data_IF_500537257651
#
_entry.id   IF_500537257651
#
_cell.length_a   1.000
_cell.length_b   1.000
_cell.length_c   1.000
_cell.angle_alpha   90.00
_cell.angle_beta   90.00
_cell.angle_gamma   90.00
#
_symmetry.space_group_name_H-M   'P 1'
#
loop_
_entity.id
_entity.type
_entity.pdbx_description
1 polymer ?
#
# COMPACT_ATOMS: atom_id res chain seq x y z
N UNK A 1 35.38 -4.67 -18.67
CA UNK A 1 33.89 -5.14 -19.24
C UNK A 1 32.75 -5.07 -17.90
N UNK A 2 32.69 -5.63 -16.59
CA UNK A 2 31.91 -6.15 -15.81
C UNK A 2 31.53 -4.44 -15.15
N UNK A 3 32.11 -3.51 -15.60
CA UNK A 3 31.90 -2.43 -14.53
C UNK A 3 30.90 -1.10 -15.88
N UNK A 4 30.54 -1.89 -16.61
CA UNK A 4 30.00 -0.74 -17.42
C UNK A 4 28.03 -1.49 -17.26
N UNK A 5 28.08 -2.64 -16.97
CA UNK A 5 26.80 -3.06 -16.90
C UNK A 5 25.77 -2.44 -15.85
N UNK A 6 26.71 -1.97 -14.93
CA UNK A 6 26.03 -1.43 -13.30
C UNK A 6 25.50 0.10 -13.45
N UNK A 7 25.78 0.98 -14.54
CA UNK A 7 25.28 2.02 -15.09
C UNK A 7 23.31 2.22 -15.28
N UNK A 8 22.83 1.40 -15.77
CA UNK A 8 21.65 1.25 -16.36
C UNK A 8 20.57 0.74 -15.07
N UNK A 9 19.98 1.54 -14.38
CA UNK A 9 19.05 1.41 -13.36
C UNK A 9 18.99 2.57 -12.86
N UNK A 10 18.86 4.11 -13.01
CA UNK A 10 18.73 5.19 -12.33
C UNK A 10 17.63 6.11 -12.66
N UNK A 11 17.15 5.64 -13.57
CA UNK A 11 15.73 6.44 -13.77
C UNK A 11 15.03 6.13 -12.86
N UNK A 12 13.87 7.01 -12.34
CA UNK A 12 12.96 7.15 -11.49
C UNK A 12 12.03 5.94 -12.21
N UNK A 13 11.32 4.76 -12.21
CA UNK A 13 10.49 4.32 -12.12
C UNK A 13 8.90 5.34 -12.29
N UNK A 14 8.59 6.34 -11.72
CA UNK A 14 7.95 7.57 -11.91
C UNK A 14 8.63 8.95 -11.83
N UNK A 15 7.69 9.79 -12.65
CA UNK A 15 8.33 10.98 -12.99
C UNK A 15 8.37 11.51 -11.67
N UNK A 16 9.80 12.15 -10.96
CA UNK A 16 9.69 12.66 -9.62
C UNK A 16 8.53 13.82 -9.46
N UNK A 17 7.58 13.73 -8.40
CA UNK A 17 7.20 14.50 -8.00
C UNK A 17 7.80 15.48 -7.21
N UNK A 18 7.93 16.95 -7.24
CA UNK A 18 8.82 17.54 -6.31
C UNK A 18 7.77 17.20 -4.83
N UNK A 19 8.60 16.77 -3.80
CA UNK A 19 7.89 16.21 -2.37
C UNK A 19 7.52 17.92 -1.86
N UNK A 20 6.57 18.71 -2.27
CA UNK A 20 6.10 19.66 -1.18
C UNK A 20 4.52 18.52 -0.81
N UNK A 21 5.24 18.68 0.55
CA UNK A 21 4.21 18.30 1.66
C UNK A 21 2.78 18.57 1.87
N UNK A 22 2.27 18.53 0.88
CA UNK A 22 1.00 18.87 0.54
C UNK A 22 0.02 17.50 1.07
N UNK A 23 -1.35 17.63 1.66
CA UNK A 23 -2.28 16.88 2.01
C UNK A 23 -2.81 16.36 1.39
N UNK A 24 -2.64 14.68 1.10
CA UNK A 24 -3.45 13.97 -0.05
C UNK A 24 -4.59 13.27 0.75
N UNK A 25 -5.02 13.06 2.08
CA UNK A 25 -6.00 12.88 2.74
C UNK A 25 -6.10 13.25 3.89
N UNK A 26 -7.23 13.18 4.43
CA UNK A 26 -7.83 13.96 5.87
C UNK A 26 -8.77 13.20 6.09
N UNK A 27 -8.77 12.06 7.02
CA UNK A 27 -9.31 10.84 7.66
C UNK A 27 -10.12 12.15 9.09
N UNK A 28 -11.28 11.85 9.40
CA UNK A 28 -12.11 12.58 10.10
C UNK A 28 -13.43 11.74 11.12
N UNK A 29 -12.98 11.92 12.39
CA UNK A 29 -13.74 10.55 13.08
C UNK A 29 -14.27 9.27 12.52
N UNK A 30 -13.46 8.88 11.99
CA UNK A 30 -13.67 7.73 10.91
C UNK A 30 -13.83 6.39 12.04
N UNK A 31 -15.15 5.89 11.84
CA UNK A 31 -15.44 4.70 12.83
C UNK A 31 -16.29 3.34 11.95
N UNK A 32 -16.11 2.35 12.59
CA UNK A 32 -16.22 0.85 11.68
C UNK A 32 -16.78 -0.18 13.35
N UNK A 33 -18.37 -0.21 12.95
CA UNK A 33 -18.72 -1.03 14.00
C UNK A 33 -19.64 -2.33 12.60
N UNK A 34 -19.53 -3.83 12.92
CA UNK A 34 -19.48 -4.90 12.05
C UNK A 34 -21.60 -5.08 12.53
N UNK A 35 -21.28 -5.21 14.02
CA UNK A 35 -22.75 -4.85 15.18
C UNK A 35 -22.38 -3.97 15.97
N UNK A 36 -23.82 -3.49 16.55
CA UNK A 36 -23.80 -1.96 17.58
C UNK A 36 -23.09 -2.38 18.80
N UNK A 37 -22.54 -3.72 18.93
CA UNK A 37 -21.77 -3.82 20.11
C UNK A 37 -20.09 -4.55 19.45
N UNK A 38 -20.32 -4.61 18.45
CA UNK A 38 -18.82 -4.95 17.61
C UNK A 38 -17.99 -3.41 16.90
N UNK A 39 -17.49 -2.82 17.68
CA UNK A 39 -16.79 -1.88 17.06
C UNK A 39 -15.55 -1.90 16.92
N UNK A 40 -14.63 -1.91 15.90
CA UNK A 40 -13.51 -2.00 15.21
C UNK A 40 -12.69 -1.33 15.51
N UNK A 41 -13.38 0.21 14.77
CA UNK A 41 -12.82 1.39 14.76
C UNK A 41 -13.66 2.97 15.39
N UNK A 42 -12.68 3.41 16.14
CA UNK A 42 -13.34 3.97 16.68
C UNK A 42 -12.98 6.08 16.50
N UNK A 43 -13.63 6.66 16.17
CA UNK A 43 -13.01 8.10 16.18
C UNK A 43 -11.65 8.10 15.65
N UNK A 44 -11.22 7.46 14.76
CA UNK A 44 -10.00 7.40 13.95
C UNK A 44 -10.19 9.18 13.01
N UNK A 45 -8.74 9.88 13.48
CA UNK A 45 -8.34 10.89 13.24
C UNK A 45 -6.83 11.16 12.73
N UNK A 46 -6.94 11.38 11.38
CA UNK A 46 -5.08 11.94 11.18
C UNK A 46 -4.99 12.28 9.70
N UNK A 47 -4.31 13.05 9.49
CA UNK A 47 -3.70 13.81 7.85
C UNK A 47 -2.84 13.00 6.97
N UNK A 48 -2.53 12.78 5.76
CA UNK A 48 -1.51 11.95 5.40
C UNK A 48 -0.91 12.73 4.21
N UNK A 49 0.42 12.84 3.79
CA UNK A 49 0.56 14.06 3.17
C UNK A 49 1.31 12.94 1.96
N UNK A 50 1.79 14.19 1.30
CA UNK A 50 2.49 13.21 -0.49
C UNK A 50 3.82 13.17 0.00
N UNK A 51 4.27 11.54 -0.46
CA UNK A 51 5.86 11.31 -0.32
C UNK A 51 5.67 10.98 1.39
N UNK A 52 4.52 10.50 2.00
CA UNK A 52 5.19 9.95 3.47
C UNK A 52 5.01 8.64 3.36
N UNK A 53 6.01 7.92 4.37
CA UNK A 53 6.39 6.32 4.31
C UNK A 53 5.77 6.37 5.86
N UNK A 54 4.45 5.38 5.91
CA UNK A 54 3.43 5.69 7.12
C UNK A 54 3.35 4.50 7.74
N UNK A 55 3.91 3.61 8.78
CA UNK A 55 3.49 2.67 9.56
C UNK A 55 2.34 2.45 10.49
N UNK A 56 2.03 1.38 10.22
CA UNK A 56 0.12 1.56 10.27
C UNK A 56 0.39 0.36 11.67
N UNK A 57 0.37 0.44 13.39
CA UNK A 57 1.29 -0.55 14.15
C UNK A 57 -0.14 -1.15 15.05
N UNK A 58 -0.08 -2.46 15.54
CA UNK A 58 -1.06 -2.74 17.16
C UNK A 58 -1.21 -3.77 16.83
N UNK A 59 -1.61 -4.26 18.00
CA UNK A 59 -2.30 -5.78 18.07
C UNK A 59 -2.95 -6.07 17.03
N UNK A 60 -2.49 -7.59 16.85
CA UNK A 60 -3.79 -8.61 15.57
C UNK A 60 -5.10 -8.37 16.20
N UNK A 61 -6.16 -8.27 15.46
CA UNK A 61 -7.33 -7.35 15.65
C UNK A 61 -7.60 -5.79 16.17
N UNK A 62 -6.45 -5.10 15.74
CA UNK A 62 -6.79 -3.59 16.49
C UNK A 62 -7.45 -3.16 15.53
N UNK A 63 -7.81 -3.64 14.18
CA UNK A 63 -8.27 -2.41 13.18
C UNK A 63 -7.27 -1.81 11.86
N UNK A 64 -6.43 -2.45 12.27
CA UNK A 64 -5.58 -2.06 11.10
C UNK A 64 -5.68 -1.94 9.56
N UNK A 65 -6.19 -3.59 9.42
CA UNK A 65 -6.28 -4.11 7.97
C UNK A 65 -7.83 -2.90 7.99
N UNK A 66 -8.71 -2.89 8.57
CA UNK A 66 -9.57 -2.77 8.19
C UNK A 66 -9.97 -1.01 7.92
N UNK A 67 -9.04 -0.37 8.59
CA UNK A 67 -8.18 1.27 8.20
C UNK A 67 -7.94 1.22 7.15
N UNK A 68 -7.06 0.42 6.48
CA UNK A 68 -6.00 0.23 4.63
C UNK A 68 -7.44 0.11 3.87
N UNK A 69 -8.66 -0.80 4.38
CA UNK A 69 -9.90 -1.08 3.63
C UNK A 69 -10.85 -0.05 3.34
N UNK A 70 -10.40 0.38 4.34
CA UNK A 70 -11.82 1.74 4.57
C UNK A 70 -10.86 2.81 3.90
N UNK A 71 -10.11 2.96 3.90
CA UNK A 71 -9.51 3.84 2.94
C UNK A 71 -9.36 3.58 1.47
N UNK A 72 -9.19 2.69 1.00
CA UNK A 72 -9.06 2.04 -0.29
C UNK A 72 -10.74 2.04 -0.90
N UNK A 73 -11.73 2.41 0.54
CA UNK A 73 -13.16 2.07 -0.09
C UNK A 73 -13.71 0.64 -0.23
N UNK A 74 -12.77 -0.49 -0.32
CA UNK A 74 -12.97 -1.97 -0.38
C UNK A 74 -14.44 -2.01 0.99
N UNK A 75 -14.08 -1.28 2.51
CA UNK A 75 -14.95 -1.37 3.52
C UNK A 75 -15.85 -0.15 3.96
N UNK A 76 -17.08 -0.24 3.43
CA UNK A 76 -17.39 1.05 4.03
C UNK A 76 -17.68 1.62 5.19
N UNK A 77 -17.34 2.82 5.37
CA UNK A 77 -17.09 3.64 7.31
C UNK A 77 -18.63 3.28 7.73
N UNK A 78 -18.72 2.76 9.48
CA UNK A 78 -20.12 3.33 9.96
C UNK A 78 -20.57 4.71 9.87
N UNK A 79 -19.57 5.51 10.00
CA UNK A 79 -19.68 6.81 10.70
C UNK A 79 -18.04 7.52 10.49
N UNK A 80 -18.12 9.59 10.31
CA UNK A 80 -17.26 10.01 9.51
C UNK A 80 -16.80 10.04 8.24
N UNK A 81 -15.93 10.81 8.29
CA UNK A 81 -14.83 10.94 6.88
C UNK A 81 -13.63 10.51 6.60
N UNK A 82 -13.37 10.37 4.89
CA UNK A 82 -12.33 10.28 4.22
C UNK A 82 -12.21 11.39 3.73
N UNK A 83 -11.71 12.51 3.35
CA UNK A 83 -11.10 13.41 2.38
C UNK A 83 -10.12 13.14 1.42
N UNK A 84 -10.38 13.31 0.43
CA UNK A 84 -9.22 13.34 -0.68
C UNK A 84 -8.67 14.88 -0.78
N UNK A 85 -7.52 15.21 -1.13
CA UNK A 85 -7.01 15.81 -1.54
C UNK A 85 -6.38 15.90 -2.74
N UNK A 86 -6.57 17.04 -3.93
CA UNK A 86 -5.36 17.41 -4.82
C UNK A 86 -5.03 18.50 -4.89
N UNK A 87 -3.36 18.80 -5.03
CA UNK A 87 -2.93 19.63 -5.36
C UNK A 87 -3.05 21.22 -3.45
N UNK A 88 -2.71 20.15 -2.69
CA UNK A 88 -3.36 21.06 -1.34
C UNK A 88 -5.17 21.55 -1.14
N UNK A 89 -6.12 21.19 -2.06
CA UNK A 89 -7.36 21.87 -2.12
C UNK A 89 -8.21 20.36 -2.07
N UNK A 90 -9.36 20.18 -1.12
CA UNK A 90 -10.16 19.43 -0.99
C UNK A 90 -10.73 18.79 -1.52
N UNK A 91 -10.80 17.47 -2.22
CA UNK A 91 -11.61 17.08 -3.65
C UNK A 91 -13.14 16.61 -3.71
N UNK A 92 -13.31 15.66 -2.50
CA UNK A 92 -14.53 14.84 -2.23
C UNK A 92 -14.21 14.05 -1.10
N UNK A 93 -15.38 13.71 -0.91
CA UNK A 93 -15.61 12.73 0.57
C UNK A 93 -15.79 11.39 -0.27
N UNK A 94 -14.93 10.61 0.33
CA UNK A 94 -14.55 9.17 -0.24
C UNK A 94 -15.71 8.07 0.07
N UNK A 95 -16.14 8.07 1.24
CA UNK A 95 -17.21 7.90 2.27
C UNK A 95 -18.65 7.81 1.50
N UNK A 96 -18.92 9.24 0.82
CA UNK A 96 -20.41 9.15 0.00
C UNK A 96 -19.91 9.35 -1.58
N UNK A 97 -19.17 8.65 -2.18
CA UNK A 97 -18.51 8.51 -3.42
C UNK A 97 -19.30 7.37 -4.12
N UNK A 98 -20.62 7.79 -5.30
CA UNK A 98 -21.52 6.62 -6.11
C UNK A 98 -20.41 5.64 -6.40
N UNK A 99 -20.82 4.70 -6.91
CA UNK A 99 -20.19 3.25 -7.59
C UNK A 99 -19.50 3.66 -8.47
N UNK A 100 -19.08 4.83 -9.49
CA UNK A 100 -18.52 5.00 -10.28
C UNK A 100 -17.23 5.72 -10.09
N UNK A 101 -17.79 7.01 -8.82
CA UNK A 101 -16.61 7.95 -8.65
C UNK A 101 -15.47 6.58 -8.15
N UNK A 102 -15.89 5.53 -6.95
CA UNK A 102 -15.18 4.90 -6.13
C UNK A 102 -14.74 4.00 -7.14
N UNK A 103 -15.08 3.58 -8.46
CA UNK A 103 -14.30 3.18 -9.26
C UNK A 103 -13.02 3.83 -9.33
N UNK A 104 -12.88 4.99 -9.77
CA UNK A 104 -12.39 6.23 -9.93
C UNK A 104 -11.20 6.23 -8.91
N UNK A 105 -11.92 6.39 -7.86
CA UNK A 105 -10.54 6.34 -6.38
C UNK A 105 -9.80 4.85 -6.22
N UNK A 106 -10.66 4.08 -6.61
CA UNK A 106 -9.85 2.64 -6.46
C UNK A 106 -8.92 2.66 -7.13
N UNK A 107 -8.90 3.51 -8.59
CA UNK A 107 -7.60 3.44 -9.50
C UNK A 107 -6.22 4.68 -8.69
N UNK A 108 -6.73 5.56 -8.34
CA UNK A 108 -6.02 6.35 -7.51
C UNK A 108 -5.10 6.24 -6.18
N UNK A 109 -6.01 4.96 -5.09
CA UNK A 109 -5.60 4.65 -4.20
C UNK A 109 -5.50 3.00 -4.87
N UNK A 110 -3.78 2.73 -4.78
CA UNK A 110 -3.70 1.52 -4.89
C UNK A 110 -3.65 0.74 -3.87
N UNK A 111 -4.01 -0.71 -3.81
CA UNK A 111 -3.88 -1.34 -2.79
C UNK A 111 -2.71 -2.82 -3.18
N UNK A 112 -1.95 -3.19 -2.08
CA UNK A 112 -1.38 -4.42 -1.67
C UNK A 112 -2.42 -5.18 -0.65
N UNK A 113 -2.65 -6.47 -1.25
CA UNK A 113 -3.18 -7.23 0.12
C UNK A 113 -2.14 -8.11 0.50
N UNK A 114 -2.82 -8.74 1.70
CA UNK A 114 -1.91 -9.53 2.38
C UNK A 114 -1.97 -10.99 1.29
N UNK A 115 -2.54 -11.45 1.01
CA UNK A 115 -3.05 -12.88 0.06
C UNK A 115 -2.75 -12.42 -1.18
N UNK A 116 -1.78 -11.70 -1.81
CA UNK A 116 -1.45 -11.42 -3.06
C UNK A 116 -2.74 -10.75 -4.12
N UNK A 117 -3.73 -11.57 -3.97
CA UNK A 117 -4.84 -11.69 -4.94
C UNK A 117 -4.55 -11.50 -6.32
N UNK A 118 -3.50 -12.64 -6.82
CA UNK A 118 -2.64 -12.88 -7.80
C UNK A 118 -3.93 -13.51 -8.84
N UNK A 119 -4.11 -13.74 -10.31
CA UNK A 119 -5.05 -14.67 -10.59
C UNK A 119 -4.10 -16.14 -11.19
N UNK A 120 -4.71 -17.01 -10.41
CA UNK A 120 -3.13 -17.81 -10.43
C UNK A 120 -2.88 -18.73 -11.79
N UNK A 121 -3.70 -18.54 -13.07
CA UNK A 121 -3.80 -19.46 -14.26
C UNK A 121 -2.99 -18.39 -15.18
N UNK A 122 -3.17 -16.98 -14.79
CA UNK A 122 -2.40 -16.03 -15.68
C UNK A 122 -1.35 -15.91 -15.84
N UNK A 123 -0.62 -15.68 -16.26
CA UNK A 123 1.05 -15.37 -16.43
C UNK A 123 1.06 -13.91 -15.72
N UNK A 124 2.53 -13.53 -15.26
CA UNK A 124 2.94 -12.66 -14.45
C UNK A 124 3.43 -10.84 -15.33
N UNK A 125 3.42 -11.53 -16.26
CA UNK A 125 2.86 -9.83 -17.14
C UNK A 125 1.09 -9.41 -17.13
N UNK A 126 0.80 -10.58 -17.45
CA UNK A 126 -0.88 -10.32 -17.65
C UNK A 126 -1.48 -9.98 -16.11
N UNK A 127 -1.17 -10.41 -15.05
CA UNK A 127 -1.75 -10.26 -13.57
C UNK A 127 -0.86 -8.90 -13.18
N UNK A 128 0.36 -7.80 -13.74
CA UNK A 128 0.70 -6.76 -13.89
C UNK A 128 -0.11 -5.67 -14.86
N UNK A 129 -0.93 -6.46 -15.40
CA UNK A 129 -1.67 -5.53 -16.54
C UNK A 129 -3.01 -5.17 -16.31
N UNK A 130 -3.65 -6.36 -14.95
CA UNK A 130 -4.68 -6.00 -14.77
C UNK A 130 -4.57 -4.96 -13.76
N UNK A 131 -3.85 -4.44 -13.29
CA UNK A 131 -3.89 -2.93 -12.77
C UNK A 131 -4.37 -1.89 -13.42
N UNK A 132 -4.42 -1.94 -14.67
CA UNK A 132 -4.89 -0.75 -15.34
C UNK A 132 -6.58 -1.36 -16.14
N UNK A 133 -6.82 -2.05 -15.89
CA UNK A 133 -8.27 -2.54 -15.98
C UNK A 133 -9.51 -1.38 -16.07
N UNK A 134 -8.97 -0.52 -15.02
CA UNK A 134 -9.92 0.91 -14.44
C UNK A 134 -10.00 1.72 -15.62
N UNK A 135 -8.90 1.88 -16.53
CA UNK A 135 -8.87 3.30 -17.84
C UNK A 135 -8.67 2.01 -19.27
N UNK A 136 -9.12 0.86 -18.64
CA UNK A 136 -8.80 -0.09 -20.41
C UNK A 136 -10.78 -0.29 -20.50
N UNK A 137 -11.23 -0.16 -21.70
CA UNK A 137 -12.60 -0.20 -22.23
C UNK A 137 -13.09 -1.51 -21.72
N UNK A 138 -14.20 -2.23 -21.29
CA UNK A 138 -14.63 -3.37 -21.43
C UNK A 138 -14.16 -4.84 -22.48
N UNK A 139 -14.69 -4.30 -23.72
CA UNK A 139 -14.19 -5.34 -24.36
C UNK A 139 -12.92 -5.45 -24.99
N UNK A 140 -12.52 -4.35 -24.89
CA UNK A 140 -10.74 -4.69 -24.65
C UNK A 140 -9.45 -5.15 -23.72
N UNK A 141 -10.70 -5.19 -22.55
CA UNK A 141 -10.34 -5.93 -21.43
C UNK A 141 -10.33 -7.26 -21.29
N UNK A 142 -12.01 -7.30 -22.36
CA UNK A 142 -12.07 -8.96 -22.42
C UNK A 142 -11.29 -10.11 -23.05
N UNK A 143 -10.67 -9.34 -24.28
CA UNK A 143 -9.97 -9.89 -25.43
C UNK A 143 -8.17 -9.16 -24.74
N UNK A 144 -8.22 -9.45 -23.35
CA UNK A 144 -6.71 -8.88 -22.55
C UNK A 144 -5.85 -7.98 -24.08
N UNK A 145 -6.48 -6.77 -24.57
CA UNK A 145 -5.89 -6.37 -25.48
C UNK A 145 -5.60 -4.83 -24.48
N UNK A 146 -4.20 -4.82 -24.44
CA UNK A 146 -3.71 -3.48 -23.71
C UNK A 146 -2.91 -2.64 -24.55
N UNK A 147 -2.36 -1.82 -24.14
CA UNK A 147 -1.89 -0.70 -25.18
C UNK A 147 -0.63 -1.16 -25.40
N UNK A 148 0.74 -0.79 -25.89
CA UNK A 148 2.03 -1.03 -26.13
C UNK A 148 2.55 -0.30 -25.13
N UNK A 149 2.25 0.95 -24.70
CA UNK A 149 2.67 1.96 -23.69
C UNK A 149 2.43 0.91 -22.19
N UNK A 150 1.15 0.69 -22.42
CA UNK A 150 0.76 -0.07 -20.82
C UNK A 150 1.83 -1.28 -20.70
N UNK A 151 2.20 -2.32 -21.57
CA UNK A 151 3.01 -2.96 -21.28
C UNK A 151 4.25 -2.70 -21.90
N UNK A 152 5.01 -2.02 -21.87
CA UNK A 152 6.20 -1.31 -21.79
C UNK A 152 6.24 -1.36 -20.14
N UNK A 153 5.56 -0.09 -20.23
CA UNK A 153 4.98 0.02 -18.27
C UNK A 153 5.45 -0.96 -17.86
N UNK A 154 4.90 -1.88 -17.94
CA UNK A 154 4.68 -3.57 -17.01
C UNK A 154 6.10 -4.45 -16.94
N UNK A 155 6.71 -4.23 -18.23
CA UNK A 155 7.71 -4.39 -18.55
C UNK A 155 8.80 -4.33 -17.50
N UNK A 156 8.84 -2.55 -17.63
CA UNK A 156 9.79 -1.78 -16.87
C UNK A 156 9.82 -2.04 -15.11
N UNK A 157 8.35 -2.26 -14.59
CA UNK A 157 7.89 -2.51 -12.94
C UNK A 157 8.29 -3.86 -13.13
N UNK A 158 8.78 -4.54 -13.70
CA UNK A 158 9.17 -6.20 -13.48
C UNK A 158 10.42 -6.56 -13.27
N UNK A 159 10.71 -5.44 -14.44
CA UNK A 159 12.55 -5.51 -14.19
C UNK A 159 13.15 -4.69 -12.90
N UNK A 160 12.68 -3.72 -12.63
CA UNK A 160 12.55 -2.57 -11.56
C UNK A 160 12.46 -3.74 -10.22
N UNK A 161 11.43 -4.81 -10.44
CA UNK A 161 11.24 -5.54 -9.21
C UNK A 161 12.23 -6.71 -9.03
N UNK A 162 12.93 -7.24 -10.17
CA UNK A 162 13.83 -8.12 -10.33
C UNK A 162 13.01 -9.46 -10.66
N UNK A 163 12.06 -9.04 -11.36
CA UNK A 163 10.97 -10.46 -11.89
C UNK A 163 10.68 -10.92 -13.07
N UNK A 164 11.08 -10.08 -14.10
CA UNK A 164 11.06 -10.08 -15.38
C UNK A 164 11.26 -11.61 -16.32
N UNK A 165 12.19 -12.11 -15.65
CA UNK A 165 12.59 -13.38 -16.12
C UNK A 165 11.64 -14.54 -15.95
N UNK A 166 10.48 -13.79 -15.21
CA UNK A 166 9.10 -14.70 -14.72
C UNK A 166 7.85 -14.37 -15.27
N UNK A 167 8.58 -13.53 -16.03
CA UNK A 167 7.06 -12.52 -16.90
C UNK A 167 5.87 -13.41 -17.63
N UNK A 168 6.33 -14.84 -18.36
CA UNK A 168 6.00 -15.37 -18.87
C UNK A 168 5.34 -16.75 -17.93
N UNK A 169 5.68 -17.01 -16.84
CA UNK A 169 5.14 -17.79 -15.68
C UNK A 169 3.47 -17.37 -15.45
N UNK A 170 3.08 -19.19 -15.01
CA UNK A 170 1.53 -18.37 -14.47
C UNK A 170 2.15 -18.30 -13.07
N UNK A 171 1.43 -17.70 -12.26
CA UNK A 171 1.37 -17.01 -11.28
C UNK A 171 1.31 -17.99 -9.76
N UNK A 172 0.67 -19.18 -10.13
CA UNK A 172 0.78 -20.19 -9.28
C UNK A 172 1.95 -21.18 -9.12
N UNK A 173 3.02 -20.77 -9.84
CA UNK A 173 4.12 -21.19 -9.67
C UNK A 173 5.14 -20.47 -9.05
N UNK A 174 4.51 -18.97 -8.84
CA UNK A 174 5.68 -18.48 -7.95
C UNK A 174 5.68 -18.76 -6.43
N UNK A 175 7.00 -18.14 -6.19
CA UNK A 175 7.33 -18.27 -4.50
C UNK A 175 6.83 -17.21 -3.87
N UNK A 176 6.19 -16.91 -2.68
CA UNK A 176 5.81 -15.93 -2.26
C UNK A 176 6.23 -14.95 -1.94
N UNK A 177 7.52 -14.92 -2.32
CA UNK A 177 8.57 -13.57 -2.07
C UNK A 177 8.29 -13.00 -3.99
N UNK A 178 7.96 -13.74 -4.74
CA UNK A 178 7.59 -13.83 -6.30
C UNK A 178 6.52 -13.12 -6.36
N UNK A 179 5.12 -13.68 -5.68
CA UNK A 179 4.03 -13.31 -5.41
C UNK A 179 3.87 -12.24 -5.41
N UNK A 180 4.34 -12.05 -4.53
CA UNK A 180 4.35 -10.32 -3.48
C UNK A 180 5.04 -9.12 -4.43
N UNK A 181 6.24 -9.61 -5.20
CA UNK A 181 6.48 -8.35 -5.75
C UNK A 181 5.78 -8.28 -6.87
N UNK A 182 4.70 -8.91 -7.61
CA UNK A 182 4.29 -8.67 -8.74
C UNK A 182 2.87 -8.42 -8.29
N UNK A 183 2.55 -8.59 -7.57
CA UNK A 183 1.07 -7.98 -6.24
C UNK A 183 1.68 -6.04 -6.37
N UNK A 184 3.18 -5.98 -5.75
CA UNK A 184 3.41 -4.45 -5.88
C UNK A 184 3.25 -4.15 -7.34
N UNK A 185 4.03 -4.58 -8.64
CA UNK A 185 3.80 -4.05 -9.83
C UNK A 185 2.53 -4.06 -10.49
N UNK A 186 1.81 -4.79 -9.86
CA UNK A 186 0.26 -4.71 -10.30
C UNK A 186 -0.09 -3.33 -9.56
N UNK A 187 -0.33 -3.56 -8.50
CA UNK A 187 -0.78 -1.94 -7.54
C UNK A 187 0.05 -0.78 -8.40
N UNK A 188 1.16 -0.78 -8.25
CA UNK A 188 2.05 0.73 -9.26
C UNK A 188 1.60 0.51 -10.71
N UNK A 189 1.01 -0.24 -11.58
CA UNK A 189 0.40 -0.07 -12.98
C UNK A 189 -0.99 0.64 -12.94
N UNK A 190 -1.46 1.51 -11.75
CA UNK A 190 -2.41 1.87 -11.62
C UNK A 190 -1.61 3.42 -11.39
N UNK A 191 -0.77 3.82 -11.16
CA UNK A 191 -0.03 5.05 -11.43
C UNK A 191 -0.87 5.67 -10.12
N UNK A 192 -0.69 5.04 -8.93
CA UNK A 192 -1.51 5.54 -7.89
C UNK A 192 -0.97 6.80 -7.09
N UNK A 193 -1.72 8.21 -6.45
CA UNK A 193 -1.46 8.83 -5.55
C UNK A 193 -0.99 7.90 -3.95
N UNK A 194 -1.88 7.27 -3.62
CA UNK A 194 -2.03 6.76 -2.60
C UNK A 194 -1.47 5.18 -3.01
N UNK A 195 -0.61 4.53 -2.24
CA UNK A 195 -0.33 3.15 -2.15
C UNK A 195 -0.54 2.55 -0.31
N UNK A 196 -1.52 1.55 -0.53
CA UNK A 196 -2.04 0.67 0.58
C UNK A 196 -1.06 -0.46 0.88
N UNK A 197 -0.77 -0.98 1.79
CA UNK A 197 0.32 -2.34 2.08
C UNK A 197 -0.34 -2.63 3.25
N UNK A 198 -1.11 -3.90 3.14
CA UNK A 198 -1.83 -4.65 4.23
C UNK A 198 -0.63 -5.64 4.26
N UNK A 199 0.49 -5.82 5.26
CA UNK A 199 1.19 -6.85 5.85
C UNK A 199 2.01 -7.20 5.01
N UNK A 200 2.53 -6.72 3.74
CA UNK A 200 3.46 -7.02 2.70
C UNK A 200 4.69 -7.61 3.03
N UNK A 201 5.00 -7.98 3.95
CA UNK A 201 6.23 -8.58 4.15
C UNK A 201 6.07 -9.86 4.89
N UNK A 202 5.10 -10.19 5.04
CA UNK A 202 4.06 -11.28 6.41
C UNK A 202 4.90 -12.50 5.51
N UNK A 203 5.50 -13.71 6.42
CA UNK A 203 6.23 -14.63 6.15
C UNK A 203 7.16 -14.64 4.61
N UNK A 204 7.83 -13.84 5.00
CA UNK A 204 8.66 -13.34 3.99
C UNK A 204 10.35 -13.50 4.34
N UNK A 205 11.38 -14.39 3.72
CA UNK A 205 12.56 -14.18 4.13
C UNK A 205 13.14 -12.57 4.15
N UNK A 206 14.54 -12.64 5.28
CA UNK A 206 15.06 -11.15 5.68
C UNK A 206 15.25 -10.39 4.08
N UNK A 207 16.05 -10.96 3.32
CA UNK A 207 16.17 -10.65 2.10
C UNK A 207 15.36 -9.79 0.85
N UNK A 208 13.87 -10.23 0.87
CA UNK A 208 12.80 -10.61 0.28
C UNK A 208 11.96 -8.87 0.91
N UNK A 209 11.81 -9.23 2.47
CA UNK A 209 11.58 -8.08 3.42
C UNK A 209 12.15 -6.88 3.02
N UNK A 210 13.70 -7.02 2.90
CA UNK A 210 14.38 -5.60 3.24
C UNK A 210 14.35 -4.96 1.30
N UNK A 211 13.77 -5.64 0.35
CA UNK A 211 13.59 -5.19 -1.30
C UNK A 211 12.23 -4.92 -1.37
N UNK A 212 11.28 -5.43 -0.10
CA UNK A 212 10.16 -4.63 -0.60
C UNK A 212 9.97 -3.64 -0.04
N UNK A 213 10.86 -3.34 1.49
CA UNK A 213 10.40 -2.17 2.17
C UNK A 213 11.62 -1.35 1.26
N UNK A 214 12.45 -1.50 0.88
CA UNK A 214 13.15 -0.41 -0.12
C UNK A 214 12.46 -0.21 -1.57
N UNK A 215 11.41 -0.78 -2.07
CA UNK A 215 10.48 -0.34 -3.07
C UNK A 215 9.53 0.38 -2.57
N UNK A 216 9.07 0.47 -1.47
CA UNK A 216 8.09 1.16 -0.92
C UNK A 216 8.76 2.47 -0.42
N UNK A 217 9.98 2.20 -0.16
CA UNK A 217 10.58 3.38 0.21
C UNK A 217 10.89 4.61 -1.12
N UNK A 218 11.10 4.04 -1.95
CA UNK A 218 11.85 4.34 -2.99
C UNK A 218 10.18 5.31 -4.02
N UNK A 219 9.09 4.15 -3.84
CA UNK A 219 8.02 4.73 -3.91
C UNK A 219 7.55 6.08 -3.69
N UNK A 220 7.64 6.21 -2.25
CA UNK A 220 6.87 7.43 -1.12
C UNK A 220 8.47 8.31 -1.93
N UNK A 221 9.60 8.13 -2.13
CA UNK A 221 10.40 9.23 -2.22
C UNK A 221 9.96 9.80 -3.68
N UNK A 222 9.26 8.88 -4.34
CA UNK A 222 8.41 9.48 -5.52
C UNK A 222 7.29 10.35 -5.81
N UNK A 223 7.02 10.62 -4.36
CA UNK A 223 6.01 11.56 -3.92
C UNK A 223 4.44 10.73 -4.13
N UNK A 224 4.87 9.37 -4.02
CA UNK A 224 3.06 8.71 -3.56
C UNK A 224 3.38 8.60 -2.10
N UNK A 225 1.99 8.69 -2.14
CA UNK A 225 2.28 8.41 -0.18
C UNK A 225 1.78 6.63 0.01
N UNK A 226 2.60 6.21 0.92
CA UNK A 226 2.22 4.77 1.53
C UNK A 226 1.98 4.62 2.44
N UNK A 227 0.98 3.84 2.52
CA UNK A 227 0.63 3.57 4.15
C UNK A 227 0.75 1.94 4.47
N UNK A 228 1.15 1.29 5.45
CA UNK A 228 1.64 -0.04 5.27
C UNK A 228 1.81 -0.54 7.04
N UNK A 229 0.74 -1.27 6.76
CA UNK A 229 1.02 -2.42 8.16
C UNK A 229 1.90 -3.00 8.05
N UNK A 230 2.82 -3.07 9.75
CA UNK A 230 3.84 -3.57 9.47
C UNK A 230 3.64 -4.07 11.33
N UNK A 231 4.29 -5.26 11.58
CA UNK A 231 4.20 -6.17 12.69
C UNK A 231 5.89 -5.61 12.84
N UNK A 232 6.74 -5.80 12.48
CA UNK A 232 8.10 -5.50 13.19
C UNK A 232 8.55 -4.28 13.16
N UNK A 233 8.91 -3.54 14.81
CA UNK A 233 9.54 -2.67 15.14
C UNK A 233 10.72 -2.03 14.81
N UNK A 234 11.32 -3.22 14.06
CA UNK A 234 12.80 -2.74 13.21
C UNK A 234 12.51 -2.36 12.37
N UNK A 235 11.68 -2.95 11.40
CA UNK A 235 11.23 -2.05 10.12
C UNK A 235 10.79 -0.81 9.88
N UNK A 236 9.74 -0.70 11.21
CA UNK A 236 9.24 0.90 11.28
C UNK A 236 10.35 1.35 11.71
N UNK A 237 11.08 1.05 12.28
CA UNK A 237 12.07 2.47 12.79
C UNK A 237 13.08 2.67 11.57
N UNK A 238 13.78 1.59 10.85
CA UNK A 238 14.90 1.45 9.74
C UNK A 238 14.22 2.53 8.56
N UNK A 239 12.98 2.27 8.09
CA UNK A 239 12.27 2.51 6.90
C UNK A 239 11.42 3.37 6.94
N UNK A 240 10.00 3.23 7.57
CA UNK A 240 9.02 4.62 7.76
C UNK A 240 9.40 5.97 8.72
N UNK A 241 9.10 6.51 8.27
CA UNK A 241 8.80 8.22 8.16
C UNK A 241 8.08 8.62 9.67
N UNK A 242 6.81 7.66 9.56
CA UNK A 242 6.04 8.16 10.49
C UNK A 242 5.07 7.07 11.04
N UNK A 243 4.43 6.69 12.04
CA UNK A 243 3.92 6.08 12.15
C UNK A 243 2.71 6.37 13.38
N UNK A 244 1.40 5.49 13.07
CA UNK A 244 0.49 5.67 13.50
C UNK A 244 0.36 4.15 14.06
N UNK A 245 -0.11 4.62 15.71
CA UNK A 245 -0.15 3.10 16.10
C UNK A 245 -1.60 3.14 16.87
N UNK A 246 -2.19 1.86 16.67
CA UNK A 246 -3.77 1.96 17.02
C UNK A 246 -3.69 0.68 18.16
N UNK A 247 -4.95 0.66 18.76
CA UNK A 247 -5.21 0.01 19.84
C UNK A 247 -6.41 0.27 20.68
N UNK A 248 -7.17 -0.88 20.42
CA UNK A 248 -8.80 -1.21 20.12
C UNK A 248 -9.03 -0.10 19.48
N UNK A 249 -9.38 -0.37 18.70
CA UNK A 249 -9.81 0.58 17.58
C UNK A 249 -9.50 2.09 18.38
N UNK A 250 -8.74 2.42 18.27
CA UNK A 250 -8.53 3.99 18.56
C UNK A 250 -6.72 4.29 18.20
N UNK A 251 -6.55 6.14 17.75
CA UNK A 251 -5.16 5.82 17.37
C UNK A 251 -4.67 6.74 18.81
N UNK A 252 -3.59 5.69 19.94
CA UNK A 252 -2.74 6.24 20.59
C UNK A 252 -1.50 7.03 20.21
N UNK A 253 -0.94 6.81 19.32
CA UNK A 253 0.38 7.68 19.06
C UNK A 253 0.34 7.37 17.07
N UNK A 254 0.92 9.11 17.36
CA UNK A 254 0.71 9.42 15.89
C UNK A 254 1.91 10.64 15.52
N UNK A 255 2.86 10.04 14.86
CA UNK A 255 4.39 10.48 15.38
C UNK A 255 5.76 10.21 14.59
N UNK A 256 6.84 10.32 14.55
CA UNK A 256 7.90 9.75 14.24
C UNK A 256 8.01 8.62 15.18
N UNK A 257 9.18 7.32 14.23
CA UNK A 257 9.00 6.27 14.74
C UNK A 257 10.30 6.24 16.31
N UNK A 258 11.17 7.47 16.00
CA UNK A 258 12.37 7.49 17.29
C UNK A 258 11.25 7.76 18.91
N UNK A 259 10.12 8.42 18.84
CA UNK A 259 8.97 8.28 19.73
C UNK A 259 8.40 7.03 20.26
N UNK A 260 8.91 5.89 19.48
CA UNK A 260 8.19 4.81 20.05
C UNK A 260 8.93 3.86 21.28
N UNK A 261 7.93 4.79 22.60
CA UNK A 261 8.86 4.33 23.70
C UNK A 261 8.80 2.90 24.12
N UNK A 262 9.41 1.73 25.42
CA UNK A 262 9.29 0.46 25.37
C UNK A 262 7.53 0.74 26.41
N UNK A 263 7.23 2.02 27.00
CA UNK A 263 6.12 1.81 27.63
C UNK A 263 5.02 1.95 26.39
N UNK A 264 5.55 3.13 25.73
CA UNK A 264 4.35 3.07 24.58
C UNK A 264 4.07 1.36 23.74
N UNK A 265 4.82 0.82 23.25
CA UNK A 265 4.79 -0.29 22.53
C UNK A 265 4.57 -1.78 23.70
N UNK A 266 4.70 -1.56 25.06
CA UNK A 266 3.69 -2.20 26.07
C UNK A 266 2.20 -1.82 26.17
N UNK A 267 1.60 -0.61 25.73
CA UNK A 267 0.43 -0.40 26.01
C UNK A 267 -0.25 -0.84 24.48
N UNK A 268 0.64 -1.17 23.16
CA UNK A 268 0.36 -1.02 21.98
C UNK A 268 0.02 -2.45 22.04
N UNK A 269 1.06 -3.41 22.43
CA UNK A 269 1.13 -4.22 22.16
C UNK A 269 0.36 -5.57 23.71
N UNK A 270 1.04 -5.21 25.02
CA UNK A 270 0.98 -5.59 25.91
C UNK A 270 2.19 -6.86 26.24
N UNK A 271 1.26 -8.27 26.44
CA UNK A 271 1.89 -9.47 26.57
C UNK A 271 2.33 -9.98 25.64
N UNK A 272 1.88 -9.64 24.20
CA UNK A 272 2.84 -10.30 22.95
C UNK A 272 4.00 -9.06 22.41
N UNK A 273 4.53 -8.58 23.17
CA UNK A 273 5.91 -7.82 22.53
C UNK A 273 6.92 -8.77 22.27
N UNK A 274 7.40 -9.42 23.24
CA UNK A 274 8.18 -10.49 23.05
C UNK A 274 8.06 -11.34 22.32
N UNK A 275 6.77 -10.76 21.21
CA UNK A 275 6.37 -12.16 19.68
C UNK A 275 6.96 -11.30 18.55
N UNK A 276 7.55 -9.69 18.70
CA UNK A 276 7.62 -8.72 17.83
C UNK A 276 8.68 -8.93 17.33
N UNK A 277 10.04 -9.29 18.09
CA UNK A 277 11.38 -8.91 17.96
C UNK A 277 11.61 -10.20 17.37
N UNK A 278 11.34 -11.26 16.79
CA UNK A 278 12.07 -12.44 16.23
C UNK A 278 11.29 -13.02 14.45
#
# INVERSE_FOLDING_TARGET
>A
MAQALLKTVTEPVYPLRPAAKHKVLSVRGLGKAWTPQQRVLDEINFDLHAGELVAVIGRSGAGKSTLLHMLNGTIAASEGAIVNYRDGSELQDVTRLSRGEMRQWRSECGMIFQDFCLVPRLDVLTNVLLGRLSQTSTLKSFFKIFADSDRARAIELLQWMNILPQALQRAENLSGGQMQRVAICRALMQQPNILLADEPVASLDPKNTRRIMAALQQVSEQGISVMVNLHSIELVHNWCTRVIGIQQGRIIYDGAPSGLTEALLQRLYGDEINQIDH
#
